data_IF_897386998650
#
_entry.id   IF_897386998650
#
_cell.length_a   1.000
_cell.length_b   1.000
_cell.length_c   1.000
_cell.angle_alpha   90.00
_cell.angle_beta   90.00
_cell.angle_gamma   90.00
#
_symmetry.space_group_name_H-M   'P 1'
#
loop_
_entity.id
_entity.type
_entity.pdbx_description
1 polymer ?
#
# COMPACT_ATOMS: atom_id res chain seq x y z
N UNK A 1 -8.77 0.71 1.03
CA UNK A 1 -8.63 2.13 0.56
C UNK A 1 -7.48 2.63 0.54
N UNK A 2 -6.71 2.58 -0.68
CA UNK A 2 -5.06 3.11 -0.80
C UNK A 2 -4.65 3.65 0.00
N UNK A 3 -3.40 4.07 1.00
CA UNK A 3 -3.31 5.04 1.79
C UNK A 3 -2.59 6.03 0.63
N UNK A 4 -2.90 6.94 0.21
CA UNK A 4 -2.80 7.81 -0.78
C UNK A 4 -3.79 9.16 -0.75
N UNK A 5 -3.34 10.19 -0.92
CA UNK A 5 -3.90 11.86 -1.47
C UNK A 5 -4.52 11.36 -3.27
N UNK A 6 -5.37 12.55 -3.33
CA UNK A 6 -5.44 12.81 -4.24
C UNK A 6 -6.08 14.38 -4.70
N UNK A 7 -6.01 14.68 -5.90
CA UNK A 7 -6.37 15.92 -6.09
C UNK A 7 -7.67 15.37 -7.14
N UNK A 8 -9.20 15.93 -6.28
CA UNK A 8 -10.00 15.78 -6.94
C UNK A 8 -9.98 17.02 -8.17
N UNK A 9 -10.80 16.55 -9.50
CA UNK A 9 -10.91 17.15 -10.66
C UNK A 9 -12.26 18.24 -10.50
N UNK A 10 -12.96 17.26 -9.40
CA UNK A 10 -14.32 18.07 -9.62
C UNK A 10 -14.19 19.13 -8.66
N UNK A 11 -13.29 19.29 -7.88
CA UNK A 11 -13.28 20.79 -7.02
C UNK A 11 -12.73 22.21 -7.60
N UNK A 12 -13.16 23.21 -6.67
CA UNK A 12 -13.10 24.23 -7.30
C UNK A 12 -11.62 25.34 -7.50
N UNK A 13 -11.11 25.77 -8.42
CA UNK A 13 -9.73 26.31 -8.47
C UNK A 13 -9.46 26.57 -7.20
N UNK A 14 -9.63 27.19 -6.78
CA UNK A 14 -9.09 27.42 -5.01
C UNK A 14 -8.72 26.10 -4.10
N UNK A 15 -10.19 25.28 -3.96
CA UNK A 15 -9.41 24.08 -3.26
C UNK A 15 -8.58 23.26 -3.89
N UNK A 16 -8.29 23.05 -5.50
CA UNK A 16 -7.25 22.61 -5.72
C UNK A 16 -6.27 22.83 -5.38
N UNK A 17 -5.72 24.31 -5.84
CA UNK A 17 -4.82 25.34 -4.83
C UNK A 17 -4.37 25.42 -3.66
N UNK A 18 -5.54 25.04 -2.45
CA UNK A 18 -5.04 24.28 -1.30
C UNK A 18 -4.35 23.20 -1.08
N UNK A 19 -5.04 22.62 -2.29
CA UNK A 19 -4.92 20.85 -1.74
C UNK A 19 -3.19 20.85 -2.41
N UNK A 20 -2.91 20.93 -3.07
CA UNK A 20 -1.68 21.49 -3.90
C UNK A 20 -0.33 21.60 -2.93
N UNK A 21 -0.66 22.73 -2.11
CA UNK A 21 0.23 23.25 -1.02
C UNK A 21 0.21 22.29 0.23
N UNK A 22 -1.03 21.75 0.20
CA UNK A 22 -1.35 20.81 1.10
C UNK A 22 -0.06 19.54 1.25
N UNK A 23 -0.71 19.35 -0.57
CA UNK A 23 0.41 17.81 -0.88
C UNK A 23 2.18 18.16 -0.81
N UNK A 24 2.35 19.36 -1.22
CA UNK A 24 3.61 20.13 -1.00
C UNK A 24 4.95 20.12 0.44
N UNK A 25 3.79 20.44 1.27
CA UNK A 25 3.62 20.65 2.71
C UNK A 25 3.79 19.09 3.09
N UNK A 26 3.62 18.02 3.06
CA UNK A 26 3.22 16.73 3.52
C UNK A 26 4.84 16.33 3.04
N UNK A 27 5.76 16.59 1.85
CA UNK A 27 6.96 16.40 2.09
C UNK A 27 8.20 17.71 2.47
N UNK A 28 7.82 18.07 3.41
CA UNK A 28 8.67 19.35 3.74
C UNK A 28 9.13 18.29 5.12
N UNK A 29 10.27 18.75 5.71
CA UNK A 29 11.17 18.44 6.87
C UNK A 29 10.28 18.51 8.28
N UNK A 30 9.53 19.16 8.60
CA UNK A 30 8.35 19.70 9.05
C UNK A 30 7.14 18.71 9.39
N UNK A 31 6.78 18.16 7.82
CA UNK A 31 6.13 17.15 8.08
C UNK A 31 6.50 15.65 8.35
N UNK A 32 7.63 15.57 7.59
CA UNK A 32 8.37 14.46 7.82
C UNK A 32 8.79 13.69 9.17
N UNK A 33 9.28 15.06 10.13
CA UNK A 33 9.04 14.82 11.75
C UNK A 33 7.57 14.33 12.63
N UNK A 34 6.86 15.00 11.40
CA UNK A 34 5.43 14.58 11.83
C UNK A 34 5.19 12.91 11.62
N UNK A 35 5.27 12.70 10.18
CA UNK A 35 4.95 11.14 9.64
C UNK A 35 5.90 10.41 10.65
N UNK A 36 7.21 10.67 11.08
CA UNK A 36 7.94 9.60 11.48
C UNK A 36 8.15 9.98 13.01
N UNK A 37 7.70 10.88 13.31
CA UNK A 37 7.27 11.04 14.61
C UNK A 37 6.89 10.38 15.84
N UNK A 38 5.61 10.80 15.09
CA UNK A 38 4.23 11.27 15.55
C UNK A 38 3.36 9.90 15.00
N UNK A 39 3.33 9.50 14.01
CA UNK A 39 2.11 8.33 13.57
C UNK A 39 3.22 7.36 13.19
N UNK A 40 4.49 7.13 13.28
CA UNK A 40 5.66 6.40 13.54
C UNK A 40 5.33 5.63 11.71
N UNK A 41 5.09 6.44 10.88
CA UNK A 41 5.20 6.24 9.76
C UNK A 41 6.72 6.23 8.48
N UNK A 42 6.56 5.10 7.57
CA UNK A 42 7.99 5.76 6.48
C UNK A 42 6.84 6.41 5.46
N UNK A 43 7.27 7.93 5.12
CA UNK A 43 7.24 8.21 4.36
C UNK A 43 7.74 7.99 2.81
N UNK A 44 7.14 8.24 1.95
CA UNK A 44 7.21 7.84 0.20
C UNK A 44 8.40 9.02 -0.20
N UNK A 45 9.09 9.63 1.14
CA UNK A 45 9.80 10.99 0.11
C UNK A 45 11.51 10.44 0.02
N UNK A 46 11.59 10.59 -1.25
CA UNK A 46 13.95 10.81 -0.48
C UNK A 46 14.20 11.86 0.02
N UNK A 47 15.18 10.65 1.22
CA UNK A 47 15.84 11.36 1.79
C UNK A 47 15.34 11.86 3.06
N UNK A 48 14.06 11.08 3.59
CA UNK A 48 12.90 11.41 4.50
C UNK A 48 14.14 10.98 6.02
N UNK A 49 14.12 11.56 7.06
CA UNK A 49 14.45 11.33 8.31
C UNK A 49 14.03 10.57 9.13
N UNK A 50 14.34 8.81 9.11
CA UNK A 50 14.15 8.09 9.82
C UNK A 50 14.33 7.69 11.13
N UNK A 51 14.88 8.85 11.55
CA UNK A 51 16.02 8.85 13.13
C UNK A 51 15.00 8.26 14.35
N UNK A 52 13.94 8.91 13.91
CA UNK A 52 12.69 8.54 14.97
C UNK A 52 12.30 7.01 15.13
N UNK A 53 12.47 5.96 14.08
CA UNK A 53 11.80 4.92 13.61
C UNK A 53 13.48 3.82 13.89
N UNK A 54 12.50 2.66 14.43
CA UNK A 54 13.48 1.45 14.81
C UNK A 54 14.47 1.51 13.23
N UNK A 55 15.68 1.06 13.75
CA UNK A 55 16.66 0.89 12.72
C UNK A 55 16.42 0.05 11.11
N UNK A 56 15.26 -0.98 11.63
CA UNK A 56 15.15 -2.11 10.46
C UNK A 56 14.46 -0.96 9.34
N UNK A 57 13.27 0.21 9.66
CA UNK A 57 13.21 0.69 8.58
C UNK A 57 13.55 1.51 7.77
N UNK A 58 15.16 2.13 8.33
CA UNK A 58 16.05 2.68 7.89
C UNK A 58 16.35 1.62 6.58
N UNK A 59 16.82 0.09 7.07
CA UNK A 59 17.21 -0.52 5.90
C UNK A 59 15.75 -1.05 5.00
N UNK A 60 14.77 -1.29 5.34
CA UNK A 60 14.22 -1.37 4.26
C UNK A 60 14.14 -0.11 3.51
N UNK A 61 13.97 1.00 4.34
CA UNK A 61 14.08 2.40 2.82
C UNK A 61 14.99 2.23 1.57
N UNK A 62 16.34 1.82 2.42
CA UNK A 62 17.39 1.96 1.60
C UNK A 62 17.30 0.72 0.76
N UNK A 63 16.99 -0.25 1.35
CA UNK A 63 16.70 -1.83 0.43
C UNK A 63 15.75 -1.09 -0.88
N UNK A 64 14.32 -0.69 -0.75
CA UNK A 64 13.51 -0.17 -1.78
C UNK A 64 14.26 0.82 -2.41
N UNK A 65 15.06 1.58 -1.99
CA UNK A 65 15.71 2.81 -3.13
C UNK A 65 16.86 2.50 -3.82
N UNK A 66 17.29 1.18 -3.74
CA UNK A 66 18.17 0.28 -4.12
C UNK A 66 17.55 -0.26 -5.41
N UNK A 67 16.81 -1.20 -4.42
CA UNK A 67 16.22 -2.47 -6.12
C UNK A 67 14.44 -1.96 -6.29
N UNK A 68 13.91 -1.21 -5.85
CA UNK A 68 12.51 -0.76 -6.19
C UNK A 68 11.43 -1.80 -5.14
N UNK A 69 10.06 -1.21 -4.94
CA UNK A 69 9.43 -1.88 -4.72
C UNK A 69 8.62 -2.02 -5.16
N UNK A 70 7.88 -4.11 -4.82
CA UNK A 70 6.80 -4.10 -5.36
C UNK A 70 5.66 -3.67 -5.05
N UNK A 71 4.76 -3.35 -6.10
CA UNK A 71 3.24 -2.74 -5.37
C UNK A 71 2.77 -4.13 -5.42
N UNK A 72 1.57 -3.69 -4.07
CA UNK A 72 1.23 -4.88 -3.25
C UNK A 72 -0.07 -5.60 -4.45
N UNK A 73 -0.17 -6.86 -4.76
CA UNK A 73 -0.63 -7.83 -5.49
C UNK A 73 -2.28 -7.37 -5.00
N UNK A 74 -2.60 -6.88 -4.01
CA UNK A 74 -4.28 -6.66 -3.79
C UNK A 74 -4.23 -5.31 -4.51
N UNK A 75 -3.53 -4.48 -4.62
CA UNK A 75 -3.44 -2.71 -5.51
C UNK A 75 -3.77 -3.38 -7.55
N UNK A 76 -3.61 -4.66 -7.30
CA UNK A 76 -3.49 -5.01 -8.94
C UNK A 76 -4.26 -5.64 -9.23
N UNK A 77 -5.18 -6.45 -8.28
CA UNK A 77 -6.07 -7.65 -8.23
C UNK A 77 -7.77 -7.21 -7.81
N UNK A 78 -8.53 -7.63 -8.55
CA UNK A 78 -9.76 -7.45 -7.73
C UNK A 78 -9.83 -7.88 -6.51
N UNK A 79 -10.52 -7.90 -5.44
CA UNK A 79 -10.82 -8.16 -4.22
C UNK A 79 -11.16 -10.14 -4.27
N UNK A 80 -11.99 -9.92 -5.46
CA UNK A 80 -12.56 -11.35 -5.51
C UNK A 80 -11.49 -12.88 -5.56
N UNK A 81 -10.55 -11.74 -6.20
CA UNK A 81 -9.10 -12.89 -6.27
C UNK A 81 -8.16 -12.82 -5.03
N UNK A 82 -7.81 -12.11 -4.69
CA UNK A 82 -6.35 -11.30 -3.34
C UNK A 82 -7.29 -11.85 -2.60
N UNK A 83 -8.51 -10.79 -1.55
CA UNK A 83 -9.09 -11.03 -0.24
C UNK A 83 -9.57 -12.03 -0.01
N UNK A 84 -10.52 -12.76 -1.35
CA UNK A 84 -11.35 -13.80 -0.88
C UNK A 84 -10.80 -14.88 -1.36
N UNK A 85 -9.83 -15.11 -2.06
CA UNK A 85 -9.33 -16.56 -2.78
C UNK A 85 -8.16 -16.93 -1.94
N UNK A 86 -7.00 -16.19 -2.45
CA UNK A 86 -5.60 -15.88 -1.76
C UNK A 86 -5.87 -15.33 0.10
N UNK A 87 -6.13 -14.57 0.44
CA UNK A 87 -5.77 -14.02 1.59
C UNK A 87 -6.69 -15.61 2.47
N UNK A 88 -7.97 -15.06 2.66
CA UNK A 88 -9.08 -15.60 3.20
C UNK A 88 -9.08 -17.52 3.13
N UNK A 89 -8.53 -18.01 1.83
CA UNK A 89 -8.12 -19.22 1.46
C UNK A 89 -6.46 -19.43 2.56
N UNK A 90 -5.65 -19.09 2.56
CA UNK A 90 -4.61 -19.13 3.13
C UNK A 90 -5.00 -19.42 4.93
N UNK A 91 -5.83 -17.87 5.58
CA UNK A 91 -6.43 -18.15 7.03
C UNK A 91 -7.29 -19.57 6.95
N UNK A 92 -8.10 -20.18 5.90
CA UNK A 92 -8.53 -21.26 5.97
C UNK A 92 -7.60 -22.78 6.45
N UNK A 93 -6.18 -22.83 5.19
CA UNK A 93 -5.30 -23.67 5.70
C UNK A 93 -4.70 -23.82 6.69
N UNK A 94 -4.54 -22.37 7.30
CA UNK A 94 -3.91 -22.08 8.70
C UNK A 94 -4.84 -23.04 9.57
N UNK A 95 -6.32 -22.72 9.78
CA UNK A 95 -7.23 -23.12 10.10
C UNK A 95 -7.52 -24.53 10.09
N UNK A 96 -7.10 -25.62 9.58
CA UNK A 96 -7.28 -26.90 8.80
C UNK A 96 -8.71 -26.84 8.31
N UNK A 97 -9.44 -25.88 7.66
CA UNK A 97 -10.89 -26.20 7.08
C UNK A 97 -10.51 -26.29 5.32
N UNK A 98 -9.53 -25.93 4.78
CA UNK A 98 -9.37 -26.19 3.33
C UNK A 98 -8.27 -26.97 3.20
N UNK A 99 -7.79 -27.75 2.08
CA UNK A 99 -6.82 -28.22 1.74
C UNK A 99 -5.46 -27.21 0.74
N UNK A 100 -4.44 -27.44 0.15
CA UNK A 100 -4.00 -26.68 -0.51
C UNK A 100 -4.53 -26.39 -2.37
N UNK A 101 -4.80 -27.87 -2.38
CA UNK A 101 -5.42 -27.80 -3.52
C UNK A 101 -6.89 -27.30 -3.93
N UNK A 102 -7.45 -27.48 -2.91
CA UNK A 102 -9.00 -26.40 -2.79
C UNK A 102 -8.78 -24.81 -2.93
N UNK A 103 -7.70 -24.41 -2.36
CA UNK A 103 -7.11 -23.14 -2.47
C UNK A 103 -6.74 -22.41 -3.82
N UNK A 104 -5.96 -23.79 -4.34
CA UNK A 104 -5.48 -23.54 -5.57
C UNK A 104 -6.57 -23.39 -6.63
N UNK A 105 -7.37 -24.34 -6.98
CA UNK A 105 -8.33 -24.23 -7.40
C UNK A 105 -9.20 -23.17 -7.08
N UNK A 106 -9.97 -22.52 -6.15
CA UNK A 106 -10.29 -21.73 -5.63
C UNK A 106 -9.88 -20.08 -6.22
N UNK A 107 -8.60 -20.13 -6.49
CA UNK A 107 -7.76 -19.32 -6.60
C UNK A 107 -8.12 -19.19 -8.62
N UNK A 108 -7.71 -20.14 -9.18
CA UNK A 108 -7.57 -20.56 -10.76
C UNK A 108 -9.07 -19.69 -10.75
N UNK A 109 -10.44 -20.43 -10.43
CA UNK A 109 -11.47 -19.78 -10.94
C UNK A 109 -11.70 -18.40 -10.87
N UNK A 110 -11.14 -17.78 -9.71
CA UNK A 110 -11.16 -16.66 -9.62
C UNK A 110 -10.64 -15.60 -10.75
N UNK A 111 -8.87 -15.84 -10.89
CA UNK A 111 -8.63 -15.44 -11.87
C UNK A 111 -9.30 -15.59 -13.13
N UNK A 112 -9.81 -16.70 -13.27
CA UNK A 112 -10.58 -16.89 -14.61
C UNK A 112 -12.13 -16.00 -14.84
N UNK A 113 -12.29 -16.33 -13.88
CA UNK A 113 -13.79 -15.06 -13.52
C UNK A 113 -13.56 -13.32 -13.78
N UNK A 114 -12.57 -12.89 -13.26
CA UNK A 114 -12.37 -11.81 -13.11
C UNK A 114 -11.31 -11.13 -13.91
N UNK A 115 -10.56 -11.80 -14.47
CA UNK A 115 -9.54 -11.28 -15.62
C UNK A 115 -9.73 -12.04 -16.62
N UNK A 116 -10.53 -10.79 -17.56
CA UNK A 116 -10.37 -10.67 -19.05
C UNK A 116 -9.40 -10.10 -19.66
N UNK A 117 -8.47 -10.13 -20.69
CA UNK A 117 -7.50 -9.28 -21.34
C UNK A 117 -8.63 -7.89 -21.98
#
# INVERSE_FOLDING_TARGET
>A
PDSTFVLSTQSTPEKQAAAEKFLEFLSTPEAVKIWTGEFKLVPAFKGADLSALPPAFGDISASTAKVGSYIWEYSLTPDATWENAVKNGALSYMLGKETPAQIASAIDQSWKANYKP
#
